data_IF_790213536413
#
_entry.id   IF_790213536413
#
_cell.length_a   1.000
_cell.length_b   1.000
_cell.length_c   1.000
_cell.angle_alpha   90.00
_cell.angle_beta   90.00
_cell.angle_gamma   90.00
#
_symmetry.space_group_name_H-M   'P 1'
#
loop_
_entity.id
_entity.type
_entity.pdbx_description
1 polymer ?
#
# COMPACT_ATOMS: atom_id res chain seq x y z
N UNK A 1 -5.92 -3.52 25.96
CA UNK A 1 -7.31 -3.39 25.06
C UNK A 1 -7.13 -1.84 23.78
N UNK A 2 -6.71 -1.00 23.82
CA UNK A 2 -6.48 -0.06 22.95
C UNK A 2 -5.78 -0.60 21.48
N UNK A 3 -4.26 -0.71 21.89
CA UNK A 3 -3.42 -1.92 20.91
C UNK A 3 -3.95 -2.37 20.27
N UNK A 4 -4.54 -3.60 21.15
CA UNK A 4 -5.35 -4.61 20.45
C UNK A 4 -6.56 -4.46 19.11
N UNK A 5 -7.37 -3.20 19.58
CA UNK A 5 -7.95 -3.16 18.92
C UNK A 5 -8.03 -2.47 17.85
N UNK A 6 -7.26 -1.84 18.07
CA UNK A 6 -6.41 -1.14 16.38
C UNK A 6 -5.28 -2.37 15.61
N UNK A 7 -4.79 -3.36 16.22
CA UNK A 7 -4.20 -4.35 15.34
C UNK A 7 -5.54 -5.61 14.78
N UNK A 8 -6.57 -5.22 15.58
CA UNK A 8 -7.53 -5.82 15.05
C UNK A 8 -8.54 -5.31 14.11
N UNK A 9 -8.57 -3.83 13.73
CA UNK A 9 -9.13 -3.16 13.09
C UNK A 9 -8.05 -3.25 11.44
N UNK A 10 -6.53 -3.26 11.83
CA UNK A 10 -5.94 -3.23 10.64
C UNK A 10 -6.05 -4.70 10.24
N UNK A 11 -5.95 -6.11 10.86
CA UNK A 11 -6.14 -7.06 10.09
C UNK A 11 -7.67 -7.52 9.54
N UNK A 12 -8.60 -6.77 9.86
CA UNK A 12 -9.91 -7.10 9.24
C UNK A 12 -9.69 -6.31 8.39
N UNK A 13 -9.66 -4.93 8.08
CA UNK A 13 -9.64 -4.21 6.94
C UNK A 13 -8.56 -4.48 5.61
N UNK A 14 -7.48 -5.04 6.44
CA UNK A 14 -6.40 -5.38 5.51
C UNK A 14 -6.89 -6.50 4.50
N UNK A 15 -7.87 -7.62 5.51
CA UNK A 15 -8.18 -8.78 5.01
C UNK A 15 -9.71 -8.36 4.18
N UNK A 16 -10.51 -7.55 4.15
CA UNK A 16 -11.74 -7.10 3.41
C UNK A 16 -11.08 -6.83 2.27
N UNK A 17 -10.04 -5.98 2.32
CA UNK A 17 -9.66 -5.02 1.24
C UNK A 17 -8.65 -6.30 0.18
N UNK A 18 -8.24 -6.86 0.27
CA UNK A 18 -7.93 -8.48 -0.32
C UNK A 18 -8.35 -9.21 -0.88
N UNK A 19 -9.98 -8.98 -0.33
CA UNK A 19 -11.22 -9.99 -1.27
C UNK A 19 -11.71 -9.05 -2.06
N UNK A 20 -11.05 -7.60 -2.61
CA UNK A 20 -11.50 -6.25 -3.67
C UNK A 20 -12.04 -7.38 -5.00
N UNK A 21 -11.13 -8.37 -5.28
CA UNK A 21 -11.64 -9.16 -6.46
C UNK A 21 -13.11 -9.59 -6.83
N UNK A 22 -13.73 -9.76 -5.57
CA UNK A 22 -14.91 -10.47 -5.17
C UNK A 22 -16.22 -9.49 -5.36
N UNK A 23 -15.94 -7.69 -5.30
CA UNK A 23 -17.06 -7.18 -5.94
C UNK A 23 -16.68 -6.17 -7.03
N UNK A 24 -15.64 -6.71 -8.15
CA UNK A 24 -15.04 -6.17 -8.98
C UNK A 24 -16.13 -5.13 -9.83
N UNK A 25 -16.19 -3.94 -10.02
CA UNK A 25 -16.69 -2.96 -11.31
C UNK A 25 -16.13 -2.03 -11.32
N UNK A 26 -16.40 -1.03 -12.49
CA UNK A 26 -15.46 0.18 -13.41
C UNK A 26 -15.41 1.30 -12.05
N UNK A 27 -16.56 1.68 -11.17
CA UNK A 27 -16.38 2.24 -10.16
C UNK A 27 -15.63 2.27 -8.74
N UNK A 28 -15.63 0.58 -8.54
CA UNK A 28 -14.82 0.34 -7.75
C UNK A 28 -13.33 0.00 -8.07
N UNK A 29 -13.29 -0.20 -9.35
CA UNK A 29 -11.47 -0.64 -9.94
C UNK A 29 -10.90 1.20 -9.88
N UNK A 30 -11.81 2.03 -9.96
CA UNK A 30 -10.88 2.95 -9.81
C UNK A 30 -10.51 3.34 -8.17
N UNK A 31 -11.64 3.15 -7.25
CA UNK A 31 -11.85 3.70 -6.10
C UNK A 31 -10.45 2.72 -5.11
N UNK A 32 -10.60 1.73 -5.63
CA UNK A 32 -9.61 0.80 -5.32
C UNK A 32 -7.82 0.98 -5.70
N UNK A 33 -7.72 1.27 -6.65
CA UNK A 33 -6.58 2.06 -7.55
C UNK A 33 -6.13 3.47 -6.66
N UNK A 34 -7.15 4.33 -6.65
CA UNK A 34 -6.83 5.68 -5.32
C UNK A 34 -6.44 5.05 -4.17
N UNK A 35 -7.33 3.80 -3.51
CA UNK A 35 -6.76 3.39 -2.75
C UNK A 35 -5.60 3.08 -1.87
N UNK A 36 -5.18 2.68 -2.88
CA UNK A 36 -3.51 1.55 -3.16
C UNK A 36 -2.97 2.36 -3.05
N UNK A 37 -2.93 3.81 -3.93
CA UNK A 37 -1.74 4.62 -4.22
C UNK A 37 -1.97 5.58 -3.42
N UNK A 38 -2.82 5.86 -2.71
CA UNK A 38 -2.66 6.69 -1.44
C UNK A 38 -2.32 6.37 -0.24
N UNK A 39 -2.48 4.77 0.04
CA UNK A 39 -2.01 3.65 1.03
C UNK A 39 -0.46 3.54 0.93
N UNK A 40 0.25 3.17 -0.46
CA UNK A 40 1.42 2.99 -0.74
C UNK A 40 2.20 5.26 -0.21
N UNK A 41 1.24 6.12 -0.65
CA UNK A 41 1.94 7.34 -0.48
C UNK A 41 2.06 7.49 0.73
N UNK A 42 0.68 6.91 1.41
CA UNK A 42 0.93 7.51 3.20
C UNK A 42 1.86 6.35 4.00
N UNK A 43 2.34 5.35 3.63
CA UNK A 43 3.35 4.24 3.94
C UNK A 43 5.18 5.40 3.40
N UNK A 44 5.26 5.58 2.33
CA UNK A 44 6.67 6.40 2.38
C UNK A 44 6.56 7.79 3.06
N UNK A 45 5.78 8.08 3.45
CA UNK A 45 6.06 9.81 4.21
C UNK A 45 5.57 9.30 5.75
N UNK A 46 4.98 8.29 5.82
CA UNK A 46 5.39 8.00 7.33
C UNK A 46 5.97 7.17 7.68
N UNK A 47 7.51 6.75 6.75
CA UNK A 47 8.59 5.74 7.03
C UNK A 47 7.86 4.70 7.36
N UNK A 48 7.07 3.85 6.95
CA UNK A 48 6.59 2.89 7.06
C UNK A 48 5.76 2.34 8.31
N UNK A 49 4.99 3.46 8.97
CA UNK A 49 4.41 3.32 9.81
C UNK A 49 3.22 3.78 9.80
N UNK A 50 1.47 3.08 10.11
CA UNK A 50 0.49 3.83 10.39
C UNK A 50 0.51 5.25 10.73
N UNK A 51 -0.10 5.88 10.64
CA UNK A 51 -0.77 7.29 11.27
C UNK A 51 -1.33 6.92 12.55
N UNK A 52 -2.36 6.13 12.73
CA UNK A 52 -2.80 5.41 13.51
C UNK A 52 -1.41 4.99 14.98
N UNK A 53 -0.72 4.10 14.49
CA UNK A 53 0.31 3.25 15.07
C UNK A 53 0.78 4.80 15.71
N UNK A 54 1.66 5.70 14.98
CA UNK A 54 2.30 6.88 15.20
C UNK A 54 1.67 7.49 16.54
N UNK A 55 0.30 8.04 15.95
CA UNK A 55 -0.07 9.28 17.26
C UNK A 55 0.04 8.37 18.22
N UNK A 56 -0.61 6.60 18.44
CA UNK A 56 -0.55 6.43 19.71
C UNK A 56 0.45 5.98 20.38
N UNK A 57 2.09 5.51 19.67
CA UNK A 57 3.12 5.80 20.42
C UNK A 57 3.74 6.69 20.84
N UNK A 58 3.62 7.91 20.01
CA UNK A 58 4.05 9.26 20.33
C UNK A 58 3.00 9.94 21.67
N UNK A 59 2.08 9.42 22.23
CA UNK A 59 1.18 9.65 23.01
C UNK A 59 1.51 8.98 24.53
N UNK A 60 2.21 7.67 23.75
CA UNK A 60 2.97 7.10 25.12
C UNK A 60 3.71 7.19 25.52
N UNK A 61 4.98 8.24 24.60
CA UNK A 61 5.98 8.42 24.57
C UNK A 61 6.15 9.63 23.92
N UNK A 62 7.10 10.60 24.42
CA UNK A 62 6.65 11.80 24.06
C UNK A 62 8.05 12.23 23.09
N UNK A 63 9.01 11.29 23.50
CA UNK A 63 10.34 11.27 22.49
C UNK A 63 9.74 10.39 21.69
N UNK A 64 8.93 9.77 21.56
CA UNK A 64 9.27 8.45 19.76
C UNK A 64 9.11 9.59 19.00
N UNK A 65 9.85 8.75 17.35
CA UNK A 65 10.14 9.75 16.54
C UNK A 65 9.52 9.11 15.50
N UNK A 66 8.61 9.87 14.47
CA UNK A 66 7.74 8.75 13.01
C UNK A 66 9.08 8.10 12.67
N UNK A 67 8.99 6.92 12.33
CA UNK A 67 9.31 5.77 12.11
C UNK A 67 10.85 4.60 12.80
N UNK A 68 10.69 5.19 14.36
CA UNK A 68 11.57 4.57 14.95
C UNK A 68 11.21 3.15 15.30
N UNK A 69 9.97 2.48 15.32
CA UNK A 69 9.49 1.41 14.67
C UNK A 69 9.36 0.93 13.87
N UNK A 70 9.97 -0.36 12.92
CA UNK A 70 9.23 -0.79 11.86
C UNK A 70 7.96 -1.79 12.24
N UNK A 71 8.20 -2.04 13.45
CA UNK A 71 7.64 -3.47 13.93
C UNK A 71 6.08 -3.35 13.30
N UNK A 72 5.74 -4.59 12.96
CA UNK A 72 4.89 -5.52 12.78
C UNK A 72 3.59 -5.80 13.90
N UNK A 73 3.96 -5.01 15.18
CA UNK A 73 3.54 -5.37 16.29
C UNK A 73 2.25 -5.49 16.49
N UNK A 74 1.13 -4.31 15.45
CA UNK A 74 0.07 -4.81 15.48
C UNK A 74 -0.81 -5.53 15.06
N UNK A 75 -0.26 -6.56 13.79
CA UNK A 75 -0.17 -7.64 13.36
C UNK A 75 -0.19 -9.18 14.24
N UNK A 76 0.75 -8.38 14.92
CA UNK A 76 1.51 -10.12 15.98
C UNK A 76 0.83 -9.98 16.96
N UNK A 77 -0.03 -8.49 17.60
CA UNK A 77 -0.56 -8.50 19.04
C UNK A 77 -1.89 -9.57 18.96
N UNK A 78 -1.92 -9.80 17.36
CA UNK A 78 -3.47 -10.40 17.68
C UNK A 78 -3.64 -11.70 16.80
N UNK A 79 -2.49 -12.02 15.77
CA UNK A 79 -2.08 -13.49 15.37
C UNK A 79 -1.24 -14.03 15.80
N UNK A 80 -0.14 -13.58 16.31
CA UNK A 80 1.11 -13.96 17.11
C UNK A 80 2.25 -13.93 15.59
N UNK A 81 3.57 -13.75 15.97
CA UNK A 81 5.02 -13.73 15.24
C UNK A 81 4.38 -14.37 13.88
N UNK A 82 4.37 -15.29 13.85
CA UNK A 82 4.84 -16.53 12.79
C UNK A 82 3.32 -15.83 11.83
N UNK A 83 2.06 -16.02 12.42
CA UNK A 83 0.90 -15.51 11.64
C UNK A 83 0.89 -14.35 10.71
N UNK A 84 1.52 -13.20 11.82
CA UNK A 84 1.43 -12.02 11.02
C UNK A 84 2.34 -11.99 9.95
N UNK A 85 3.60 -12.43 9.76
CA UNK A 85 4.12 -12.80 8.62
C UNK A 85 3.72 -13.46 7.69
N UNK A 86 3.17 -14.55 8.21
CA UNK A 86 1.99 -14.68 6.86
C UNK A 86 0.89 -14.19 5.99
N UNK A 87 0.21 -13.52 6.96
CA UNK A 87 -0.72 -12.54 6.74
C UNK A 87 -0.28 -11.62 5.91
N UNK A 88 0.76 -10.82 6.22
CA UNK A 88 1.39 -9.82 5.74
C UNK A 88 2.02 -10.34 4.27
N UNK A 89 2.26 -11.60 3.79
CA UNK A 89 2.92 -11.88 2.99
C UNK A 89 1.48 -12.13 2.14
N UNK A 90 0.49 -13.07 2.87
CA UNK A 90 -0.51 -12.74 1.75
C UNK A 90 -1.38 -11.60 1.30
N UNK A 91 -1.74 -10.82 1.99
CA UNK A 91 -1.99 -8.96 1.67
C UNK A 91 -0.88 -8.59 0.80
N UNK A 92 0.39 -8.40 0.48
CA UNK A 92 1.20 -8.24 -0.48
C UNK A 92 0.62 -9.21 -1.50
N UNK A 93 0.99 -10.37 -1.50
CA UNK A 93 0.25 -11.03 -2.73
C UNK A 93 -1.16 -10.63 -3.16
N UNK A 94 -1.96 -10.77 -2.65
CA UNK A 94 -3.98 -10.08 -2.80
C UNK A 94 -3.54 -8.86 -3.30
N UNK A 95 -2.25 -7.74 -3.28
CA UNK A 95 -2.16 -6.80 -3.77
C UNK A 95 -1.91 -6.38 -5.33
N UNK A 96 -0.93 -7.42 -5.49
CA UNK A 96 -0.55 -7.85 -7.09
C UNK A 96 -0.86 -8.30 -7.53
N UNK A 97 -2.53 -9.59 -7.02
CA UNK A 97 -2.71 -9.78 -7.50
C UNK A 97 -4.40 -9.14 -8.30
N UNK A 98 -4.74 -8.29 -6.82
CA UNK A 98 -5.98 -7.54 -7.49
C UNK A 98 -5.24 -6.72 -8.63
N UNK A 99 -4.24 -5.93 -8.38
CA UNK A 99 -3.71 -5.10 -9.51
C UNK A 99 -3.73 -5.89 -10.54
N UNK A 100 -2.90 -6.76 -11.10
CA UNK A 100 -3.08 -7.46 -12.48
C UNK A 100 -4.11 -7.73 -12.59
N UNK A 101 -5.49 -8.13 -11.92
CA UNK A 101 -6.41 -8.58 -12.21
C UNK A 101 -7.13 -7.15 -12.65
N UNK A 102 -7.15 -6.08 -12.19
CA UNK A 102 -7.58 -4.99 -12.89
C UNK A 102 -6.93 -4.41 -14.04
N UNK A 103 -6.00 -4.66 -14.71
CA UNK A 103 -4.99 -4.39 -15.24
C UNK A 103 -5.23 -5.41 -16.85
N UNK A 104 -5.89 -6.63 -16.07
CA UNK A 104 -6.24 -7.68 -17.56
C UNK A 104 -7.50 -7.18 -17.74
N UNK A 105 -8.66 -7.44 -16.80
CA UNK A 105 -9.93 -7.25 -17.20
C UNK A 105 -10.75 -6.07 -17.28
N UNK A 106 -9.97 -4.83 -16.11
CA UNK A 106 -10.71 -3.67 -15.92
C UNK A 106 -11.12 -2.95 -17.49
N UNK A 107 -11.58 -2.30 -17.90
CA UNK A 107 -11.93 -1.06 -18.63
C UNK A 107 -11.14 0.05 -18.17
N UNK A 108 -10.16 -0.34 -18.51
CA UNK A 108 -9.01 1.15 -18.33
C UNK A 108 -8.22 1.75 -19.26
N UNK A 109 -7.72 2.96 -19.45
CA UNK A 109 -7.12 3.53 -20.51
C UNK A 109 -6.16 2.81 -20.75
N UNK A 110 -5.22 2.54 -21.50
CA UNK A 110 -3.50 1.54 -22.08
C UNK A 110 -2.61 2.55 -21.55
N UNK A 111 -2.61 3.66 -21.48
CA UNK A 111 -1.56 4.16 -20.54
C UNK A 111 -1.74 4.35 -19.70
N UNK A 112 -2.81 4.48 -18.59
CA UNK A 112 -2.96 4.44 -17.07
C UNK A 112 -2.68 2.16 -16.87
N UNK A 113 -3.13 1.99 -17.84
CA UNK A 113 -2.28 0.02 -17.56
C UNK A 113 -1.36 0.16 -17.55
N UNK A 114 -0.15 1.17 -18.35
CA UNK A 114 0.91 0.95 -18.00
C UNK A 114 1.63 1.29 -17.08
N UNK A 115 1.18 2.66 -16.58
CA UNK A 115 1.51 3.52 -15.17
C UNK A 115 1.35 2.70 -13.84
N UNK A 116 0.21 1.92 -14.20
CA UNK A 116 -0.17 0.57 -13.15
C UNK A 116 0.77 -0.50 -12.96
N UNK A 117 1.03 -0.60 -14.21
CA UNK A 117 2.30 -1.60 -14.24
C UNK A 117 3.23 -1.46 -13.84
N UNK A 118 3.94 -0.42 -14.07
CA UNK A 118 5.08 0.47 -13.77
C UNK A 118 5.38 0.67 -11.42
N UNK A 119 4.36 1.38 -11.63
CA UNK A 119 3.66 1.05 -10.33
C UNK A 119 4.03 0.23 -9.47
N UNK A 120 3.34 -0.84 -9.94
CA UNK A 120 3.19 -2.16 -9.42
C UNK A 120 4.37 -3.02 -9.12
N UNK A 121 5.35 -2.77 -10.25
CA UNK A 121 6.78 -3.36 -10.85
C UNK A 121 7.38 -2.77 -9.65
N UNK A 122 7.35 -1.20 -9.46
CA UNK A 122 8.34 -0.23 -8.73
C UNK A 122 8.14 -0.65 -6.91
N UNK A 123 6.48 -1.22 -6.44
CA UNK A 123 6.37 -1.24 -5.32
C UNK A 123 6.82 -2.63 -4.80
N UNK A 124 6.66 -3.48 -6.04
CA UNK A 124 7.56 -5.34 -5.54
C UNK A 124 8.84 -4.88 -5.11
N UNK A 125 9.30 -3.93 -6.22
CA UNK A 125 11.08 -4.02 -6.16
C UNK A 125 11.29 -2.94 -4.17
N UNK A 126 10.42 -2.20 -4.42
CA UNK A 126 10.67 -1.17 -2.88
C UNK A 126 10.65 -2.65 -1.87
N UNK A 127 9.53 -3.34 -1.75
CA UNK A 127 9.33 -4.19 -0.65
C UNK A 127 10.67 -5.41 -0.78
N UNK A 128 10.76 -5.45 -1.80
CA UNK A 128 11.91 -6.58 -1.81
C UNK A 128 13.19 -6.06 -1.16
N UNK A 129 13.53 -4.60 -1.57
CA UNK A 129 14.91 -4.40 -1.37
C UNK A 129 14.85 -4.29 0.28
N UNK A 130 13.59 -3.84 0.95
CA UNK A 130 13.92 -4.12 2.54
C UNK A 130 14.49 -5.90 3.23
N UNK A 131 13.89 -6.29 2.43
CA UNK A 131 13.97 -7.76 3.02
C UNK A 131 15.51 -8.60 2.92
N UNK A 132 15.96 -7.95 1.64
CA UNK A 132 17.07 -8.64 0.85
C UNK A 132 18.55 -7.49 1.00
N UNK A 133 19.66 -7.97 2.00
CA UNK A 133 20.45 -7.58 2.34
C UNK A 133 21.48 -6.65 1.51
N UNK A 134 21.49 -7.14 0.12
CA UNK A 134 22.21 -6.68 -0.99
C UNK A 134 21.53 -5.60 -1.38
N UNK A 135 20.59 -4.82 -1.36
CA UNK A 135 19.74 -4.00 -1.97
C UNK A 135 19.47 -2.73 -0.84
N UNK A 136 19.89 -3.10 0.41
CA UNK A 136 19.72 -2.00 1.59
C UNK A 136 20.62 -0.75 1.32
N UNK A 137 21.55 -0.77 0.70
CA UNK A 137 22.53 0.66 0.31
C UNK A 137 21.35 1.19 -0.78
N UNK A 138 21.18 0.52 -1.49
CA UNK A 138 19.92 0.89 -2.82
C UNK A 138 18.23 1.39 -2.26
N UNK A 139 18.03 1.47 -1.31
CA UNK A 139 16.75 1.38 -0.59
C UNK A 139 16.28 2.66 -0.50
N UNK A 140 16.82 3.97 -0.52
CA UNK A 140 16.25 5.41 -0.48
C UNK A 140 16.38 5.59 -2.12
N UNK A 141 17.26 5.21 -2.75
CA UNK A 141 16.80 5.75 -4.21
C UNK A 141 16.15 4.69 -4.90
N UNK A 142 15.47 3.72 -4.70
CA UNK A 142 13.85 3.03 -5.24
C UNK A 142 12.95 3.64 -4.39
N UNK A 143 13.25 3.95 -3.22
CA UNK A 143 12.14 4.49 -2.63
C UNK A 143 11.43 5.96 -3.14
N UNK A 144 12.99 6.35 -3.92
CA UNK A 144 12.68 8.14 -4.44
C UNK A 144 11.81 7.61 -5.99
N UNK A 145 12.20 6.92 -6.01
CA UNK A 145 11.52 6.04 -7.82
C UNK A 145 10.22 5.91 -7.22
N UNK A 146 10.08 5.03 -6.34
CA UNK A 146 8.71 4.82 -6.03
C UNK A 146 8.22 5.90 -6.01
N UNK A 147 8.10 6.81 -5.39
CA UNK A 147 7.56 7.77 -4.51
C UNK A 147 7.25 9.24 -5.93
N UNK A 148 7.85 9.54 -6.92
CA UNK A 148 7.89 9.77 -8.13
C UNK A 148 7.04 9.16 -9.04
N UNK A 149 6.60 7.84 -8.94
CA UNK A 149 5.92 7.28 -9.98
C UNK A 149 4.12 6.80 -8.93
N UNK A 150 4.92 7.31 -7.59
CA UNK A 150 3.50 7.34 -7.10
C UNK A 150 2.78 8.53 -7.34
N UNK A 151 3.30 9.89 -7.42
CA UNK A 151 3.17 10.98 -7.73
C UNK A 151 2.50 11.11 -9.14
N UNK A 152 3.07 10.59 -9.90
CA UNK A 152 3.22 10.80 -11.43
C UNK A 152 1.58 9.78 -11.86
N UNK A 153 1.12 8.60 -11.17
CA UNK A 153 0.18 8.08 -11.45
C UNK A 153 -0.94 8.55 -10.68
N UNK A 154 -0.61 9.18 -9.85
CA UNK A 154 -1.71 10.01 -9.18
C UNK A 154 -2.10 11.30 -9.51
N UNK A 155 -1.29 12.60 -10.39
CA UNK A 155 -1.21 13.23 -11.03
C UNK A 155 -2.32 12.80 -12.59
N UNK A 156 -2.16 11.98 -13.17
CA UNK A 156 -2.38 11.20 -14.27
C UNK A 156 -3.86 10.76 -14.09
N UNK A 157 -3.96 10.01 -12.44
CA UNK A 157 -5.39 9.77 -12.60
C UNK A 157 -6.61 11.18 -12.38
N UNK A 158 -6.10 12.43 -11.28
CA UNK A 158 -6.60 13.56 -11.21
C UNK A 158 -6.70 14.00 -12.24
N UNK A 159 -5.50 14.07 -13.24
CA UNK A 159 -6.14 14.51 -15.08
C UNK A 159 -6.93 14.03 -15.74
N UNK A 160 -7.38 13.02 -15.34
CA UNK A 160 -8.68 11.89 -16.26
C UNK A 160 -10.06 12.42 -15.58
N UNK A 161 -9.82 12.74 -14.31
CA UNK A 161 -11.01 12.89 -13.68
C UNK A 161 -11.12 14.32 -14.06
N UNK A 162 -10.57 15.29 -14.12
CA UNK A 162 -10.71 16.23 -14.41
C UNK A 162 -10.87 16.46 -15.49
N UNK A 163 -10.61 15.68 -17.00
CA UNK A 163 -11.35 15.72 -18.18
C UNK A 163 -11.93 14.46 -18.68
N UNK A 164 -13.35 14.35 -18.05
CA UNK A 164 -13.71 13.06 -18.33
C UNK A 164 -14.18 12.60 -19.67
N UNK A 165 -13.67 13.97 -21.19
CA UNK A 165 -13.63 13.76 -22.22
C UNK A 165 -12.53 12.10 -22.57
N UNK A 166 -11.77 12.24 -22.41
CA UNK A 166 -10.66 11.23 -22.18
C UNK A 166 -10.69 10.04 -21.55
N UNK A 167 -11.69 9.93 -21.09
CA UNK A 167 -12.36 8.22 -20.40
C UNK A 167 -12.92 7.84 -21.34
N UNK A 168 -12.66 6.92 -21.91
CA UNK A 168 -13.29 6.02 -23.09
C UNK A 168 -13.46 4.39 -22.82
#
# INVERSE_FOLDING_TARGET
MINESIGFIHVLFSFIISLYFLWRNDTFDIIYIVYFILLNLSWLIMKNECLISYIIKRKNDSDYSLGDSTNIEDYELILGEKLSEMFLDYIRFMYVFNISFILVIGDIDIFLKLLLGLFTFSCFFYMYSFKNTPFKKNTEYIKDVHMSLTIIVLSYILYLYSNPHFVK
#
